data_IF_333259674933
#
_entry.id   IF_333259674933
#
_cell.length_a   1.000
_cell.length_b   1.000
_cell.length_c   1.000
_cell.angle_alpha   90.00
_cell.angle_beta   90.00
_cell.angle_gamma   90.00
#
_symmetry.space_group_name_H-M   'P 1'
#
loop_
_entity.id
_entity.type
_entity.pdbx_description
1 polymer ?
#
# COMPACT_ATOMS: atom_id res chain seq x y z
N UNK A 1 9.30 28.51 7.03
CA UNK A 1 7.98 28.05 6.86
C UNK A 1 7.37 29.64 7.84
N UNK A 2 6.72 30.14 6.95
CA UNK A 2 6.16 31.72 7.62
C UNK A 2 4.88 30.98 8.68
N UNK A 3 4.83 31.21 9.68
CA UNK A 3 3.79 31.35 10.98
C UNK A 3 2.46 32.20 10.51
N UNK A 4 1.62 31.38 10.29
CA UNK A 4 0.09 32.07 9.64
C UNK A 4 -0.73 31.95 10.73
N UNK A 5 -1.41 32.49 10.92
CA UNK A 5 -1.75 32.09 12.49
C UNK A 5 -3.52 31.52 12.08
N UNK A 6 -3.11 30.47 11.11
CA UNK A 6 -4.38 29.72 10.49
C UNK A 6 -4.38 28.65 11.00
N UNK A 7 -5.57 27.85 11.32
CA UNK A 7 -5.68 26.13 11.84
C UNK A 7 -6.74 25.44 11.05
N UNK A 8 -6.17 24.66 10.10
CA UNK A 8 -6.95 23.49 9.81
C UNK A 8 -7.54 22.58 10.16
N UNK A 9 -8.72 21.81 10.34
CA UNK A 9 -9.30 20.60 10.74
C UNK A 9 -10.05 20.15 9.69
N UNK A 10 -9.37 19.00 9.24
CA UNK A 10 -10.17 18.20 8.35
C UNK A 10 -10.69 17.21 9.16
N UNK A 11 -12.10 16.71 8.63
CA UNK A 11 -12.99 15.61 8.89
C UNK A 11 -13.59 14.99 7.73
N UNK A 12 -13.20 13.80 8.14
CA UNK A 12 -13.43 12.49 6.45
C UNK A 12 -13.66 11.48 6.52
N UNK A 13 -13.59 10.97 5.65
CA UNK A 13 -13.55 9.21 5.47
C UNK A 13 -12.71 8.33 5.24
N UNK A 14 -11.57 7.66 5.41
CA UNK A 14 -10.24 7.16 4.79
C UNK A 14 -10.90 6.28 4.19
N UNK A 15 -10.27 5.47 3.07
CA UNK A 15 -10.72 4.22 2.39
C UNK A 15 -8.72 3.61 2.12
N UNK A 16 -8.94 2.16 2.18
CA UNK A 16 -7.92 1.58 1.69
C UNK A 16 -8.01 0.87 0.50
N UNK A 17 -7.06 1.08 -0.29
CA UNK A 17 -7.08 0.45 -1.68
C UNK A 17 -5.61 -0.28 -1.56
N UNK A 18 -6.03 -1.32 -1.40
CA UNK A 18 -5.11 -2.66 -1.27
C UNK A 18 -4.72 -3.51 -2.56
N UNK A 19 -3.74 -4.20 -2.70
CA UNK A 19 -3.44 -4.54 -3.97
C UNK A 19 -4.77 -6.14 -4.40
N UNK A 20 -5.15 -5.95 -5.14
CA UNK A 20 -6.80 -7.00 -5.60
C UNK A 20 -6.45 -8.38 -5.18
N UNK A 21 -5.30 -8.61 -4.75
CA UNK A 21 -5.18 -10.14 -3.94
C UNK A 21 -5.96 -9.83 -2.64
N UNK A 22 -5.40 -8.45 -1.90
CA UNK A 22 -6.15 -8.33 -0.73
C UNK A 22 -7.60 -7.48 -0.34
N UNK A 23 -8.19 -7.22 -1.48
CA UNK A 23 -8.81 -5.65 -1.50
C UNK A 23 -10.04 -6.48 -0.69
N UNK A 24 -10.25 -7.77 -1.06
CA UNK A 24 -12.13 -8.53 -0.03
C UNK A 24 -11.68 -8.10 1.33
N UNK A 25 -10.11 -7.88 2.29
CA UNK A 25 -10.12 -7.54 3.33
C UNK A 25 -9.98 -6.07 3.89
N UNK A 26 -9.70 -5.19 2.86
CA UNK A 26 -9.65 -3.68 3.40
C UNK A 26 -11.10 -3.18 3.06
N UNK A 27 -12.08 -3.39 2.01
CA UNK A 27 -13.37 -3.06 1.77
C UNK A 27 -12.86 -2.96 0.37
N UNK A 28 -14.36 -1.99 -0.21
CA UNK A 28 -14.30 -1.49 -1.38
C UNK A 28 -13.94 0.26 -1.23
N UNK A 29 -13.18 0.41 -2.67
CA UNK A 29 -12.41 1.62 -2.62
C UNK A 29 -13.73 2.42 -3.20
N UNK A 30 -13.35 4.21 -2.91
CA UNK A 30 -14.44 5.22 -2.92
C UNK A 30 -15.00 5.14 -4.61
N UNK A 31 -16.52 4.89 -4.66
CA UNK A 31 -17.33 4.48 -5.87
C UNK A 31 -17.76 5.88 -6.39
N UNK A 32 -17.84 6.82 -5.57
CA UNK A 32 -17.98 8.46 -6.16
C UNK A 32 -16.85 8.99 -6.55
N UNK A 33 -15.89 8.77 -7.67
CA UNK A 33 -15.26 9.59 -8.23
C UNK A 33 -15.84 10.13 -9.53
N UNK A 34 -15.15 11.99 -9.18
CA UNK A 34 -16.06 12.83 -10.28
C UNK A 34 -15.16 12.73 -10.90
N UNK A 35 -14.65 11.48 -11.89
CA UNK A 35 -13.64 12.04 -13.06
C UNK A 35 -14.63 11.61 -13.95
N UNK A 36 -14.50 11.79 -15.28
CA UNK A 36 -15.02 11.17 -16.78
C UNK A 36 -13.82 10.64 -17.26
N UNK A 37 -14.45 9.23 -16.78
CA UNK A 37 -13.12 7.73 -17.64
C UNK A 37 -14.06 6.77 -17.92
N UNK A 38 -13.71 5.92 -18.46
CA UNK A 38 -14.57 5.06 -19.63
C UNK A 38 -14.48 3.45 -18.58
N UNK A 39 -13.76 3.92 -17.28
CA UNK A 39 -13.21 2.92 -16.50
C UNK A 39 -14.03 2.09 -15.08
N UNK A 40 -14.07 1.22 -15.21
CA UNK A 40 -14.61 1.33 -13.38
C UNK A 40 -14.15 1.53 -12.60
N UNK A 41 -14.95 2.20 -11.01
CA UNK A 41 -13.70 2.95 -9.82
C UNK A 41 -12.93 1.35 -9.38
N UNK A 42 -12.99 0.70 -9.48
CA UNK A 42 -11.94 -0.29 -8.90
C UNK A 42 -10.64 0.03 -9.60
N UNK A 43 -10.92 -0.45 -11.10
CA UNK A 43 -9.63 -0.19 -11.89
C UNK A 43 -9.37 0.97 -12.19
N UNK A 44 -9.56 2.00 -11.75
CA UNK A 44 -9.30 3.30 -11.51
C UNK A 44 -8.46 3.54 -10.49
N UNK A 45 -8.64 3.15 -9.50
CA UNK A 45 -8.17 3.49 -7.80
C UNK A 45 -6.87 2.36 -8.40
N UNK A 46 -7.31 1.23 -8.39
CA UNK A 46 -5.84 0.34 -8.75
C UNK A 46 -4.66 0.64 -9.58
N UNK A 47 -5.05 1.67 -11.04
CA UNK A 47 -4.30 2.04 -11.45
C UNK A 47 -3.52 3.32 -11.00
N UNK A 48 -4.05 3.92 -9.88
CA UNK A 48 -3.36 4.82 -9.20
C UNK A 48 -2.90 4.70 -7.86
N UNK A 49 -3.13 3.41 -7.36
CA UNK A 49 -2.04 2.80 -6.57
C UNK A 49 -0.86 2.71 -7.50
N UNK A 50 -0.55 2.06 -8.54
CA UNK A 50 0.51 1.76 -9.49
C UNK A 50 1.36 2.95 -9.72
N UNK A 51 0.13 3.87 -10.52
CA UNK A 51 0.73 5.22 -10.19
C UNK A 51 1.82 6.11 -9.40
N UNK A 52 1.28 5.95 -8.05
CA UNK A 52 1.40 6.26 -6.88
C UNK A 52 3.31 5.62 -6.51
N UNK A 53 2.80 4.10 -6.41
CA UNK A 53 4.16 3.20 -6.42
C UNK A 53 5.01 3.69 -7.13
N UNK A 54 4.69 3.70 -8.63
CA UNK A 54 5.74 4.14 -10.02
C UNK A 54 6.47 5.25 -9.42
N UNK A 55 5.90 6.33 -8.78
CA UNK A 55 6.49 7.63 -8.32
C UNK A 55 6.99 7.74 -7.00
N UNK A 56 7.37 6.93 -5.78
CA UNK A 56 7.80 6.53 -4.65
C UNK A 56 9.53 6.05 -4.79
N UNK A 57 9.94 6.63 -4.20
CA UNK A 57 11.73 6.54 -4.39
C UNK A 57 12.02 4.89 -4.22
N UNK A 58 12.83 4.11 -4.47
CA UNK A 58 13.43 2.96 -4.74
C UNK A 58 13.52 2.86 -3.51
N UNK A 59 14.27 3.48 -2.70
CA UNK A 59 14.70 3.70 -1.02
C UNK A 59 13.07 2.90 -0.16
N UNK A 60 12.44 4.13 -0.80
CA UNK A 60 11.21 3.68 -0.15
C UNK A 60 10.17 2.65 -0.15
N UNK A 61 10.34 2.20 -1.64
CA UNK A 61 9.45 0.76 -1.74
C UNK A 61 9.83 -0.31 -1.26
N UNK A 62 11.44 -0.27 -0.93
CA UNK A 62 12.61 -1.32 -0.31
C UNK A 62 11.90 -1.56 0.83
N UNK A 63 11.61 -0.52 1.83
CA UNK A 63 10.93 -0.35 3.30
C UNK A 63 9.64 -1.55 3.68
N UNK A 64 8.82 -1.82 1.98
CA UNK A 64 7.10 -2.41 2.00
C UNK A 64 7.82 -3.92 1.81
N UNK A 65 9.12 -4.65 1.59
CA UNK A 65 9.60 -5.50 1.91
C UNK A 65 10.29 -5.99 3.46
N UNK A 66 9.84 -4.71 3.96
CA UNK A 66 10.46 -4.98 5.80
C UNK A 66 9.91 -5.98 6.44
N UNK A 67 10.19 -7.13 7.36
CA UNK A 67 9.64 -7.34 8.37
C UNK A 67 8.14 -6.71 8.90
N UNK A 68 7.15 -7.26 9.31
CA UNK A 68 6.22 -6.33 9.85
C UNK A 68 6.41 -5.77 11.06
N UNK A 69 5.98 -4.51 10.87
CA UNK A 69 6.62 -3.90 11.95
C UNK A 69 5.79 -3.76 13.14
N UNK A 70 7.01 -3.84 14.28
CA UNK A 70 5.50 -4.30 15.71
C UNK A 70 6.95 -4.80 16.40
N UNK A 71 6.99 -6.14 15.19
CA UNK A 71 7.95 -7.78 15.45
C UNK A 71 9.01 -7.29 16.48
N UNK A 72 9.13 -7.87 17.59
CA UNK A 72 10.92 -8.05 17.93
C UNK A 72 12.09 -8.41 16.91
N UNK A 73 12.80 -7.95 16.46
CA UNK A 73 14.05 -7.90 15.44
C UNK A 73 14.65 -9.58 16.65
N UNK A 74 14.23 -10.90 16.11
CA UNK A 74 15.12 -11.81 16.72
C UNK A 74 15.74 -11.74 15.65
N UNK A 75 17.18 -11.32 16.62
CA UNK A 75 18.87 -11.71 15.67
C UNK A 75 19.26 -13.44 15.90
N UNK A 76 18.52 -14.47 15.95
CA UNK A 76 18.86 -15.39 15.90
C UNK A 76 18.16 -16.62 14.93
N UNK A 77 18.75 -15.97 13.55
CA UNK A 77 18.89 -17.29 13.01
C UNK A 77 19.01 -18.54 13.40
N UNK A 78 18.97 -19.46 13.74
CA UNK A 78 19.32 -20.55 14.03
C UNK A 78 18.54 -22.19 14.70
N UNK A 79 17.13 -21.78 14.90
CA UNK A 79 16.56 -22.95 16.26
C UNK A 79 15.53 -22.82 15.40
N UNK A 80 15.04 -24.05 14.08
CA UNK A 80 13.98 -24.16 14.08
C UNK A 80 12.69 -25.03 14.65
N UNK A 81 12.46 -23.61 15.89
CA UNK A 81 10.84 -23.46 16.20
C UNK A 81 10.35 -22.41 16.18
N UNK A 82 9.54 -22.31 15.26
CA UNK A 82 8.55 -21.07 14.58
C UNK A 82 7.86 -20.02 15.65
N UNK A 83 8.18 -18.90 15.50
CA UNK A 83 7.07 -17.63 16.35
C UNK A 83 7.65 -16.57 15.81
N UNK A 84 6.78 -16.21 14.93
CA UNK A 84 6.56 -14.85 13.94
C UNK A 84 5.13 -14.58 14.34
N UNK A 85 4.93 -14.16 15.19
CA UNK A 85 3.82 -13.14 15.85
C UNK A 85 3.12 -13.32 17.35
N UNK A 86 2.70 -12.22 17.43
CA UNK A 86 2.01 -12.04 18.84
C UNK A 86 0.24 -12.66 18.64
N UNK A 87 0.34 -13.14 17.77
CA UNK A 87 -1.65 -13.42 17.81
C UNK A 87 -1.49 -14.68 16.93
N UNK A 88 -1.28 -15.66 19.00
CA UNK A 88 -1.85 -17.13 18.83
C UNK A 88 -2.71 -17.17 18.55
N UNK A 89 -3.70 -16.84 17.27
CA UNK A 89 -4.95 -17.12 17.21
C UNK A 89 -4.97 -18.38 15.83
N UNK A 90 -5.44 -19.25 15.43
CA UNK A 90 -5.64 -20.53 14.54
C UNK A 90 -5.99 -19.07 13.43
N UNK A 91 -6.70 -18.26 12.76
CA UNK A 91 -6.79 -17.38 12.09
C UNK A 91 -6.41 -16.31 11.86
N UNK A 92 -4.60 -16.39 11.95
CA UNK A 92 -4.06 -15.61 11.53
C UNK A 92 -3.61 -16.30 10.37
N UNK A 93 -3.67 -15.50 9.14
CA UNK A 93 -3.24 -15.47 7.99
C UNK A 93 -1.52 -15.55 7.35
N UNK A 94 -1.67 -17.09 7.02
CA UNK A 94 -0.13 -17.38 6.58
C UNK A 94 -0.46 -16.44 5.09
N UNK A 95 0.31 -15.79 5.31
CA UNK A 95 0.92 -14.91 4.03
C UNK A 95 0.90 -15.62 3.43
N UNK A 96 0.84 -16.79 2.37
CA UNK A 96 1.22 -18.00 0.95
C UNK A 96 2.30 -17.30 0.05
N UNK A 97 3.36 -16.39 0.48
CA UNK A 97 4.56 -15.60 -0.34
C UNK A 97 6.17 -16.39 -0.06
N UNK A 98 6.64 -17.31 -0.45
CA UNK A 98 8.10 -17.86 -0.56
C UNK A 98 8.50 -18.07 0.67
N UNK A 99 8.21 -19.13 1.34
CA UNK A 99 9.29 -19.85 2.78
C UNK A 99 10.60 -19.64 2.23
N UNK A 100 11.20 -19.18 1.42
CA UNK A 100 12.43 -19.48 0.61
C UNK A 100 13.18 -18.22 0.43
N UNK A 101 12.40 -17.02 0.58
CA UNK A 101 13.16 -15.95 0.55
C UNK A 101 13.42 -15.75 1.88
N UNK A 102 14.61 -14.91 2.05
CA UNK A 102 15.17 -14.04 3.21
C UNK A 102 14.48 -12.25 3.08
N UNK A 103 13.33 -12.42 3.55
CA UNK A 103 12.49 -10.57 3.45
C UNK A 103 13.05 -10.07 4.43
N UNK A 104 14.14 -10.37 5.20
CA UNK A 104 14.62 -9.24 6.37
C UNK A 104 15.32 -7.53 5.70
N UNK A 105 15.88 -6.97 6.69
CA UNK A 105 16.51 -5.63 6.25
C UNK A 105 17.25 -5.89 4.61
N UNK A 106 17.32 -6.56 4.45
CA UNK A 106 18.52 -7.27 2.89
C UNK A 106 18.17 -6.28 2.08
N UNK A 107 16.92 -5.53 1.88
CA UNK A 107 17.32 -4.23 0.53
C UNK A 107 17.09 -3.55 0.72
N UNK A 108 18.03 -2.68 0.23
CA UNK A 108 18.06 -1.04 0.05
C UNK A 108 17.46 0.05 -0.66
N UNK A 109 16.83 -0.84 -2.03
CA UNK A 109 16.01 -0.23 -3.11
C UNK A 109 15.60 -1.28 -3.30
N UNK A 110 14.24 -0.97 -4.44
CA UNK A 110 13.61 -1.39 -5.63
C UNK A 110 13.16 -0.62 -6.34
N UNK A 111 14.14 -1.04 -7.40
CA UNK A 111 13.56 -0.56 -8.62
C UNK A 111 12.40 -0.73 -9.56
N UNK A 112 11.24 0.28 -9.78
CA UNK A 112 10.43 0.17 -10.89
C UNK A 112 10.56 -0.80 -11.89
N UNK A 113 10.37 -2.14 -11.32
CA UNK A 113 9.85 -3.00 -12.93
C UNK A 113 9.00 -2.42 -13.97
N UNK A 114 9.78 -2.45 -14.70
CA UNK A 114 8.48 -1.57 -16.09
C UNK A 114 7.03 -3.00 -16.21
N UNK A 115 5.97 -2.84 -16.07
CA UNK A 115 4.85 -3.66 -16.19
C UNK A 115 4.89 -4.45 -18.03
N UNK A 116 6.14 -4.40 -18.68
CA UNK A 116 6.00 -4.81 -19.95
C UNK A 116 5.50 -5.89 -20.39
N UNK A 117 5.59 -6.89 -19.77
CA UNK A 117 5.97 -8.41 -18.83
C UNK A 117 4.29 -8.84 -18.70
N UNK A 118 3.79 -8.07 -18.42
CA UNK A 118 2.63 -8.41 -17.32
C UNK A 118 1.57 -8.67 -18.15
N UNK A 119 1.29 -8.18 -19.39
CA UNK A 119 0.20 -8.97 -20.45
C UNK A 119 0.37 -9.86 -21.10
N UNK A 120 1.24 -10.63 -20.58
CA UNK A 120 0.97 -11.87 -21.02
C UNK A 120 0.77 -13.25 -19.79
N UNK A 121 -0.33 -13.06 -19.52
CA UNK A 121 -1.00 -14.20 -18.43
C UNK A 121 -2.48 -13.66 -17.83
N UNK A 122 -3.37 -13.90 -18.49
CA UNK A 122 -4.72 -13.96 -18.07
C UNK A 122 -4.33 -16.26 -18.13
N UNK A 123 -4.05 -16.06 -16.58
CA UNK A 123 -4.29 -17.38 -15.78
C UNK A 123 -3.99 -17.08 -14.66
N UNK A 124 -4.91 -17.49 -13.83
CA UNK A 124 -5.13 -18.17 -12.66
C UNK A 124 -4.41 -19.44 -12.59
N UNK A 125 -3.20 -19.23 -11.44
CA UNK A 125 -2.67 -20.65 -11.67
C UNK A 125 -2.34 -20.73 -9.78
N UNK A 126 -2.76 -21.26 -9.12
CA UNK A 126 -2.50 -22.02 -7.95
C UNK A 126 -1.14 -22.34 -7.86
N UNK A 127 -0.50 -21.79 -7.15
CA UNK A 127 0.95 -22.63 -6.83
C UNK A 127 0.74 -24.14 -6.43
N UNK A 128 0.59 -24.83 -7.30
CA UNK A 128 1.21 -26.30 -7.07
C UNK A 128 2.32 -26.44 -6.39
N UNK A 129 2.96 -26.95 -5.72
CA UNK A 129 4.35 -27.56 -5.43
C UNK A 129 5.13 -28.31 -6.61
N UNK A 130 5.89 -28.18 -6.74
CA UNK A 130 7.02 -28.45 -7.93
C UNK A 130 7.96 -28.76 -7.12
N UNK A 131 8.30 -30.32 -6.28
CA UNK A 131 9.02 -30.78 -6.09
C UNK A 131 10.27 -31.34 -6.92
N UNK A 132 10.80 -30.77 -7.91
CA UNK A 132 11.80 -31.23 -8.98
C UNK A 132 13.32 -31.94 -8.10
N UNK A 133 12.94 -33.06 -8.25
CA UNK A 133 14.09 -33.98 -7.78
C UNK A 133 15.41 -33.83 -8.85
N UNK A 134 16.43 -33.73 -7.62
CA UNK A 134 18.15 -33.83 -7.92
C UNK A 134 18.20 -35.08 -9.74
N UNK A 135 18.88 -34.58 -10.88
CA UNK A 135 19.61 -34.65 -11.49
C UNK A 135 20.57 -34.04 -12.71
N UNK A 136 21.77 -33.59 -12.27
CA UNK A 136 22.13 -33.52 -13.93
C UNK A 136 22.38 -32.26 -14.60
N UNK A 137 24.40 -32.14 -14.26
CA UNK A 137 25.17 -31.58 -15.22
C UNK A 137 25.14 -30.69 -15.81
N UNK A 138 25.70 -29.03 -15.67
CA UNK A 138 26.12 -28.43 -16.78
C UNK A 138 25.07 -27.11 -17.24
N UNK A 139 25.54 -25.47 -16.16
CA UNK A 139 25.23 -24.24 -16.98
C UNK A 139 25.04 -23.39 -15.88
N UNK A 140 25.49 -23.31 -14.81
CA UNK A 140 25.86 -21.87 -14.09
C UNK A 140 25.92 -20.55 -14.70
N UNK A 141 25.28 -19.58 -14.80
CA UNK A 141 25.96 -18.09 -14.67
C UNK A 141 24.66 -17.47 -15.32
N UNK A 142 23.74 -16.56 -14.44
CA UNK A 142 23.22 -15.37 -15.13
C UNK A 142 21.47 -15.55 -15.10
N UNK A 143 20.54 -16.74 -14.81
CA UNK A 143 19.56 -16.50 -14.77
C UNK A 143 18.66 -16.47 -13.35
N UNK A 144 19.63 -16.59 -12.61
CA UNK A 144 18.70 -16.78 -10.67
C UNK A 144 18.13 -14.93 -9.84
N UNK A 145 19.24 -14.41 -10.28
CA UNK A 145 19.08 -12.82 -9.38
C UNK A 145 17.59 -11.88 -10.24
N UNK A 146 17.43 -11.89 -11.53
CA UNK A 146 15.84 -11.46 -11.81
C UNK A 146 14.66 -11.78 -11.28
N UNK A 147 14.67 -13.19 -11.23
CA UNK A 147 13.44 -13.76 -10.97
C UNK A 147 13.13 -13.38 -9.45
N UNK A 148 14.24 -13.86 -8.53
CA UNK A 148 14.30 -13.12 -7.41
C UNK A 148 13.84 -11.75 -6.81
N UNK A 149 14.67 -10.84 -7.89
CA UNK A 149 13.76 -9.36 -7.54
C UNK A 149 12.58 -8.99 -8.06
N UNK A 150 12.58 -9.95 -9.03
CA UNK A 150 11.30 -9.62 -9.40
C UNK A 150 9.65 -10.41 -8.31
N UNK A 151 10.08 -11.32 -7.89
CA UNK A 151 8.91 -11.64 -6.54
C UNK A 151 9.48 -11.07 -5.39
N UNK A 152 10.31 -10.38 -5.11
CA UNK A 152 10.40 -9.24 -4.20
C UNK A 152 9.66 -8.30 -4.61
N UNK A 153 10.00 -7.73 -5.80
CA UNK A 153 8.92 -6.53 -6.27
C UNK A 153 7.69 -6.73 -5.77
N UNK A 154 7.28 -7.88 -6.57
CA UNK A 154 5.60 -7.74 -6.69
C UNK A 154 5.39 -8.34 -4.92
N UNK A 155 6.25 -8.61 -4.04
CA UNK A 155 5.35 -8.75 -2.62
C UNK A 155 5.36 -7.64 -1.84
N UNK A 156 6.50 -6.32 -2.47
CA UNK A 156 6.59 -5.50 -1.76
C UNK A 156 5.12 -4.72 -2.40
N UNK A 157 4.96 -4.57 -3.60
CA UNK A 157 4.06 -3.99 -4.52
C UNK A 157 2.64 -4.73 -3.85
N UNK A 158 2.38 -5.72 -3.24
CA UNK A 158 1.60 -6.70 -2.95
C UNK A 158 0.85 -5.98 -1.42
N UNK A 159 2.03 -5.59 -0.62
CA UNK A 159 2.19 -5.19 0.85
C UNK A 159 1.59 -3.07 0.46
N UNK A 160 1.71 -2.97 -0.55
CA UNK A 160 1.42 -1.17 -0.59
C UNK A 160 0.22 -1.11 -0.54
N UNK A 161 -0.26 0.13 0.12
CA UNK A 161 -1.83 0.48 -0.05
C UNK A 161 -1.82 1.65 -0.40
N UNK A 162 -2.84 2.50 -1.05
CA UNK A 162 -2.95 3.73 -1.17
C UNK A 162 -3.78 4.14 -0.36
N UNK A 163 -3.57 5.04 0.74
CA UNK A 163 -4.57 5.55 1.74
C UNK A 163 -5.37 7.24 0.70
N UNK A 164 -6.96 6.97 1.03
CA UNK A 164 -7.33 8.11 0.55
C UNK A 164 -7.89 8.44 1.61
N UNK A 165 -7.90 10.13 1.77
CA UNK A 165 -8.76 10.51 2.75
C UNK A 165 -9.86 11.90 2.15
N UNK A 166 -11.14 11.02 2.29
CA UNK A 166 -12.41 11.89 1.27
C UNK A 166 -12.88 12.93 2.10
N UNK A 167 -12.06 14.09 2.42
CA UNK A 167 -12.63 15.14 3.47
C UNK A 167 -14.00 15.54 3.54
N UNK A 168 -15.22 15.59 4.29
CA UNK A 168 -16.30 16.31 4.79
C UNK A 168 -16.06 17.58 5.14
N UNK A 169 -15.85 17.86 5.79
CA UNK A 169 -15.90 19.09 6.32
C UNK A 169 -14.27 19.65 6.58
N UNK A 170 -14.04 21.22 6.41
CA UNK A 170 -13.09 21.52 7.01
C UNK A 170 -13.20 22.88 7.77
N UNK A 171 -12.63 22.66 9.14
CA UNK A 171 -12.52 23.95 9.96
C UNK A 171 -11.54 24.80 9.98
N UNK A 172 -12.02 25.83 9.65
CA UNK A 172 -10.78 26.76 9.24
C UNK A 172 -11.02 28.08 10.33
N UNK A 173 -9.79 28.31 11.47
CA UNK A 173 -9.95 29.21 12.50
C UNK A 173 -8.19 30.54 11.81
N UNK A 174 -8.93 32.00 11.96
CA UNK A 174 -7.75 32.59 11.74
C UNK A 174 -7.59 33.09 13.02
N UNK A 175 -6.77 33.01 13.78
CA UNK A 175 -6.13 33.67 15.62
C UNK A 175 -6.05 35.02 15.37
N UNK A 176 -5.73 35.67 14.57
CA UNK A 176 -4.87 37.01 13.62
C UNK A 176 -5.82 38.22 14.43
N UNK A 177 -7.51 38.03 14.20
CA UNK A 177 -8.07 39.13 14.83
C UNK A 177 -8.72 38.35 16.33
N UNK A 178 -9.56 39.34 17.08
CA UNK A 178 -10.64 39.53 18.07
C UNK A 178 -12.17 40.18 17.45
N UNK A 179 -13.16 38.99 17.70
CA UNK A 179 -13.22 37.76 18.14
C UNK A 179 -12.17 36.92 16.95
N UNK A 180 -11.71 35.47 16.83
CA UNK A 180 -11.23 34.73 15.96
C UNK A 180 -12.07 34.75 14.70
N UNK A 181 -11.95 34.76 13.38
CA UNK A 181 -12.30 34.32 12.65
C UNK A 181 -12.58 32.71 12.01
N UNK A 182 -13.75 32.34 12.31
CA UNK A 182 -14.36 30.73 12.43
C UNK A 182 -14.96 30.12 11.15
N UNK A 183 -14.38 29.81 9.82
CA UNK A 183 -14.96 29.69 9.01
C UNK A 183 -15.46 28.05 8.93
N UNK A 184 -16.88 27.11 9.06
CA UNK A 184 -16.60 25.83 8.41
C UNK A 184 -17.16 25.69 7.13
N UNK A 185 -16.33 24.77 6.22
CA UNK A 185 -16.61 23.88 5.42
C UNK A 185 -17.13 22.80 5.26
N UNK A 186 -18.31 22.63 4.52
CA UNK A 186 -19.32 21.64 4.53
C UNK A 186 -19.89 20.96 3.43
N UNK A 187 -19.43 19.59 3.15
CA UNK A 187 -19.94 18.96 1.66
C UNK A 187 -20.70 17.71 2.20
N UNK A 188 -22.24 17.83 2.48
CA UNK A 188 -23.16 16.63 2.74
C UNK A 188 -22.87 15.63 1.87
N UNK A 189 -22.90 15.32 0.39
CA UNK A 189 -22.52 14.61 -0.11
C UNK A 189 -21.61 14.42 -1.33
N UNK A 190 -20.40 15.64 -1.00
CA UNK A 190 -19.08 15.47 -2.15
C UNK A 190 -19.53 16.51 -3.53
N UNK A 191 -20.46 16.70 -3.53
CA UNK A 191 -20.79 17.02 -4.59
C UNK A 191 -21.16 18.92 -4.56
N UNK A 192 -21.47 19.33 -3.85
CA UNK A 192 -21.49 20.89 -3.42
C UNK A 192 -20.42 21.70 -2.55
N UNK A 193 -19.93 22.16 -2.19
CA UNK A 193 -19.16 22.63 -0.71
C UNK A 193 -20.06 23.87 -0.65
N UNK A 194 -20.55 24.01 0.55
CA UNK A 194 -20.66 24.72 1.63
C UNK A 194 -20.03 25.15 2.68
N UNK A 195 -19.72 27.04 2.53
CA UNK A 195 -18.93 27.64 4.17
C UNK A 195 -20.28 28.27 4.79
N UNK A 196 -20.14 28.83 6.27
CA UNK A 196 -20.69 29.71 6.99
C UNK A 196 -19.89 30.03 8.28
N UNK A 197 -19.88 31.06 8.12
CA UNK A 197 -19.13 31.68 9.44
C UNK A 197 -19.61 31.60 10.89
N UNK A 198 -18.83 30.74 11.43
CA UNK A 198 -19.71 31.11 13.13
C UNK A 198 -19.82 32.33 14.16
N UNK A 199 -19.12 33.18 13.32
CA UNK A 199 -19.07 33.94 14.35
C UNK A 199 -19.97 35.24 13.79
N UNK A 200 -20.69 35.36 12.68
CA UNK A 200 -21.10 36.51 11.93
C UNK A 200 -22.36 36.19 12.56
#
# INVERSE_FOLDING_TARGET
MPKTKETYILTGRIYIVAAPALSYRFGTPPRRINIETDKSAEEFWEDERIRIWQKISPEYRASFTWPEPGIPCDTKLGSGKGSWSVYNDSNTIKVPAVSNIDIGYKYKTLDAIKETSLHKSGSIVSSATSFQAIKGLGGMVGRSNNSEMETIHNSALDNFCLLIFKVTDVDYTQHGMFPPNRIIFNSKNGNEWRYTNVNA
#
